data_IF_987094671000
#
_entry.id   IF_987094671000
#
_cell.length_a   1.000
_cell.length_b   1.000
_cell.length_c   1.000
_cell.angle_alpha   90.00
_cell.angle_beta   90.00
_cell.angle_gamma   90.00
#
_symmetry.space_group_name_H-M   'P 1'
#
loop_
_entity.id
_entity.type
_entity.pdbx_description
1 polymer ?
#
# COMPACT_ATOMS: atom_id res chain seq x y z
N UNK A 1 43.20 31.12 5.62
CA UNK A 1 42.29 30.86 6.04
C UNK A 1 41.53 30.26 4.96
N UNK A 2 41.12 28.53 5.14
CA UNK A 2 40.81 27.58 4.09
C UNK A 2 39.54 27.55 5.19
N UNK A 3 38.45 27.68 4.18
CA UNK A 3 36.83 27.10 4.59
C UNK A 3 37.17 25.65 4.62
N UNK A 4 36.15 25.04 6.11
CA UNK A 4 35.81 23.91 6.38
C UNK A 4 34.78 23.48 5.09
N UNK A 5 35.16 22.67 4.08
CA UNK A 5 34.46 21.68 3.52
C UNK A 5 33.12 21.25 4.46
N UNK A 6 32.32 21.43 4.50
CA UNK A 6 30.76 21.00 5.02
C UNK A 6 31.31 19.46 4.53
N UNK A 7 31.03 18.54 6.14
CA UNK A 7 31.06 16.99 5.13
C UNK A 7 29.89 16.36 4.68
N UNK A 8 28.78 17.07 4.50
CA UNK A 8 27.74 16.59 3.37
C UNK A 8 28.21 17.06 1.75
N UNK A 9 29.03 18.41 1.75
CA UNK A 9 29.71 18.53 0.59
C UNK A 9 30.67 16.98 0.22
N UNK A 10 31.43 16.86 0.54
CA UNK A 10 32.25 15.85 0.33
C UNK A 10 31.70 14.74 0.19
N UNK A 11 30.68 13.70 1.01
CA UNK A 11 29.62 12.96 1.22
C UNK A 11 28.81 13.37 -0.72
N UNK A 12 28.50 14.36 -0.90
CA UNK A 12 27.59 14.51 -1.91
C UNK A 12 28.84 14.17 -3.38
N UNK A 13 30.16 14.93 -3.13
CA UNK A 13 31.08 14.87 -4.32
C UNK A 13 32.05 13.38 -4.57
N UNK A 14 31.76 12.72 -3.47
CA UNK A 14 31.84 11.35 -3.46
C UNK A 14 30.49 9.95 -4.31
N UNK A 15 29.36 10.64 -3.94
CA UNK A 15 28.53 10.18 -4.48
C UNK A 15 28.36 10.15 -5.81
N UNK A 16 28.75 11.49 -6.23
CA UNK A 16 28.63 12.38 -7.88
C UNK A 16 29.80 11.15 -8.30
N UNK A 17 31.03 11.15 -7.76
CA UNK A 17 32.15 10.43 -8.28
C UNK A 17 31.94 8.99 -8.39
N UNK A 18 31.45 8.47 -7.76
CA UNK A 18 31.00 7.15 -7.92
C UNK A 18 29.85 6.69 -8.62
N UNK A 19 28.87 7.45 -9.14
CA UNK A 19 27.69 7.38 -9.90
C UNK A 19 28.39 7.38 -11.23
N UNK A 20 29.15 8.63 -11.72
CA UNK A 20 29.92 8.37 -12.69
C UNK A 20 30.89 7.73 -13.43
N UNK A 21 31.92 7.30 -12.54
CA UNK A 21 32.65 5.76 -12.36
C UNK A 21 31.86 4.75 -12.76
N UNK A 22 30.66 4.64 -12.25
CA UNK A 22 29.68 3.10 -12.70
C UNK A 22 29.10 3.24 -14.00
N UNK A 23 28.98 4.49 -14.35
CA UNK A 23 27.91 5.13 -15.54
C UNK A 23 29.18 4.73 -16.52
N UNK A 24 30.49 5.19 -16.80
CA UNK A 24 31.55 5.07 -17.60
C UNK A 24 31.73 3.62 -17.63
N UNK A 25 31.86 3.08 -16.44
CA UNK A 25 32.66 1.71 -16.69
C UNK A 25 31.67 1.04 -17.41
N UNK A 26 29.94 1.31 -17.24
CA UNK A 26 28.83 0.28 -18.09
C UNK A 26 29.10 0.66 -19.92
N UNK A 27 29.46 1.73 -19.93
CA UNK A 27 29.25 1.98 -21.43
C UNK A 27 30.35 1.79 -22.00
N UNK A 28 31.79 1.53 -21.52
CA UNK A 28 33.00 0.72 -21.86
C UNK A 28 32.65 -0.80 -22.31
N UNK A 29 31.60 -1.31 -21.58
CA UNK A 29 31.20 -3.01 -21.75
C UNK A 29 30.10 -2.64 -22.81
N UNK A 30 29.21 -1.95 -23.08
CA UNK A 30 27.85 -1.71 -24.07
C UNK A 30 28.83 -1.67 -25.37
N UNK A 31 28.50 -2.69 -26.37
CA UNK A 31 28.88 -3.07 -27.45
C UNK A 31 28.28 -1.93 -28.02
N UNK A 32 29.40 -1.39 -28.64
CA UNK A 32 28.94 -0.11 -30.12
C UNK A 32 28.51 -0.37 -30.87
N UNK A 33 27.00 -1.26 -31.24
CA UNK A 33 27.04 -1.34 -32.97
C UNK A 33 24.98 -0.96 -32.40
N UNK A 34 24.49 -0.19 -31.37
CA UNK A 34 23.20 0.11 -31.29
C UNK A 34 23.16 1.28 -31.86
N UNK A 35 24.22 2.50 -32.16
CA UNK A 35 24.45 4.00 -32.79
C UNK A 35 23.75 4.18 -33.37
N UNK A 36 23.63 2.86 -34.97
CA UNK A 36 22.81 3.16 -36.00
C UNK A 36 21.53 3.14 -36.02
N UNK A 37 20.94 2.81 -35.19
CA UNK A 37 19.40 2.10 -35.13
C UNK A 37 18.78 3.84 -33.95
N UNK A 38 19.10 4.82 -33.47
CA UNK A 38 18.57 5.39 -32.44
C UNK A 38 17.83 6.47 -33.83
N UNK A 39 17.99 6.56 -35.05
CA UNK A 39 17.09 7.28 -35.47
C UNK A 39 15.58 7.39 -35.31
N UNK A 40 15.32 6.04 -35.81
CA UNK A 40 14.13 5.21 -36.25
C UNK A 40 13.26 5.09 -34.64
N UNK A 41 14.02 4.93 -33.62
CA UNK A 41 13.48 3.97 -32.51
C UNK A 41 12.86 5.49 -31.74
N UNK A 42 13.84 6.41 -31.98
CA UNK A 42 13.08 7.54 -30.86
C UNK A 42 11.81 8.33 -31.32
N UNK A 43 11.41 8.03 -32.38
CA UNK A 43 9.94 8.78 -32.93
C UNK A 43 8.82 7.98 -32.48
N UNK A 44 9.07 6.80 -32.01
CA UNK A 44 8.41 5.31 -31.94
C UNK A 44 8.23 5.23 -30.46
N UNK A 45 8.38 6.08 -29.54
CA UNK A 45 9.08 6.10 -27.64
C UNK A 45 9.85 4.34 -27.27
N UNK A 46 9.59 3.07 -28.32
CA UNK A 46 10.15 2.32 -28.02
C UNK A 46 11.80 2.08 -27.73
N UNK A 47 12.38 3.39 -28.05
CA UNK A 47 13.49 3.80 -27.46
C UNK A 47 13.82 3.41 -25.93
N UNK A 48 12.51 4.23 -25.31
CA UNK A 48 12.81 4.94 -23.63
C UNK A 48 12.52 3.08 -23.18
N UNK A 49 11.88 2.60 -23.26
CA UNK A 49 11.05 1.12 -23.19
C UNK A 49 12.36 0.20 -22.98
N UNK A 50 13.08 0.28 -24.17
CA UNK A 50 13.97 -0.65 -24.43
C UNK A 50 15.38 -0.54 -23.80
N UNK A 51 15.48 0.98 -23.77
CA UNK A 51 16.58 1.78 -22.84
C UNK A 51 16.13 1.42 -20.97
N UNK A 52 15.06 1.66 -20.64
CA UNK A 52 14.93 1.33 -19.44
C UNK A 52 14.91 0.08 -19.07
N UNK A 53 14.46 -1.11 -19.68
CA UNK A 53 14.61 -2.20 -19.37
C UNK A 53 16.31 -2.48 -19.56
N UNK A 54 16.83 -2.24 -20.64
CA UNK A 54 18.67 -2.65 -20.75
C UNK A 54 18.92 -1.97 -19.54
N UNK A 55 18.89 -0.75 -19.06
CA UNK A 55 19.09 -0.24 -17.66
C UNK A 55 18.68 -1.05 -16.58
N UNK A 56 17.74 -1.44 -16.14
CA UNK A 56 16.80 -2.27 -15.04
C UNK A 56 17.25 -3.79 -15.12
N UNK A 57 17.58 -4.53 -16.34
CA UNK A 57 18.63 -5.44 -16.31
C UNK A 57 20.32 -5.23 -15.61
N UNK A 58 20.87 -4.48 -16.13
CA UNK A 58 22.49 -4.69 -15.99
C UNK A 58 22.70 -3.27 -14.31
N UNK A 59 21.95 -3.39 -13.89
CA UNK A 59 22.23 -2.54 -12.39
C UNK A 59 22.31 -3.57 -11.23
N UNK A 60 23.43 -4.28 -11.03
CA UNK A 60 23.90 -5.49 -9.66
C UNK A 60 23.51 -5.07 -8.65
N UNK A 61 23.41 -3.93 -8.01
CA UNK A 61 23.60 -3.76 -7.07
C UNK A 61 22.10 -2.40 -6.67
N UNK A 62 20.80 -2.59 -7.70
CA UNK A 62 19.84 -2.02 -7.43
C UNK A 62 19.38 -2.48 -6.31
N UNK A 63 19.30 -3.67 -6.31
CA UNK A 63 18.28 -4.24 -5.03
C UNK A 63 19.18 -4.02 -3.58
N UNK A 64 20.55 -4.09 -3.47
CA UNK A 64 21.29 -3.51 -2.56
C UNK A 64 21.14 -2.07 -2.21
N UNK A 65 21.29 -0.59 -3.01
CA UNK A 65 20.71 0.21 -3.10
C UNK A 65 19.74 0.80 -2.26
N UNK A 66 18.47 0.04 -3.04
CA UNK A 66 17.01 -0.13 -2.53
C UNK A 66 16.96 -0.40 -0.93
N UNK A 67 17.89 -1.21 -0.76
CA UNK A 67 17.44 -2.28 0.95
C UNK A 67 18.35 -1.21 1.89
N UNK A 68 19.50 -0.21 1.28
CA UNK A 68 20.35 0.72 1.62
C UNK A 68 19.56 1.57 2.13
N UNK A 69 19.03 2.44 0.98
CA UNK A 69 18.12 3.46 1.20
C UNK A 69 16.54 3.29 2.02
N UNK A 70 16.41 1.66 1.93
CA UNK A 70 14.70 1.73 2.81
C UNK A 70 15.88 1.69 4.23
N UNK A 71 16.71 0.89 4.17
CA UNK A 71 17.43 0.75 5.58
C UNK A 71 17.89 2.19 6.49
N UNK A 72 18.02 3.14 5.42
CA UNK A 72 18.40 4.44 5.86
C UNK A 72 16.98 5.09 6.20
N UNK A 73 16.16 5.08 5.13
CA UNK A 73 14.94 5.91 5.20
C UNK A 73 13.76 5.11 6.35
N UNK A 74 14.11 4.20 7.37
CA UNK A 74 13.34 3.31 7.69
C UNK A 74 14.03 4.13 9.27
N UNK A 75 15.45 4.01 9.29
CA UNK A 75 15.87 4.57 10.37
C UNK A 75 15.82 6.07 10.68
N UNK A 76 15.95 6.88 9.76
CA UNK A 76 16.09 8.22 9.43
C UNK A 76 14.76 8.90 10.16
N UNK A 77 13.54 8.37 9.64
CA UNK A 77 11.95 8.59 9.06
C UNK A 77 10.96 7.55 9.13
N UNK A 78 11.12 6.80 9.79
CA UNK A 78 10.13 5.77 10.54
C UNK A 78 9.63 5.33 8.73
N UNK A 79 10.01 5.51 7.92
CA UNK A 79 8.67 4.90 6.79
C UNK A 79 9.50 3.95 6.09
N UNK A 80 8.31 2.73 6.07
CA UNK A 80 9.03 1.72 5.40
C UNK A 80 9.13 1.35 4.00
N UNK A 81 9.40 0.03 3.00
CA UNK A 81 9.17 -0.29 1.94
C UNK A 81 8.00 0.64 1.09
N UNK A 82 8.12 1.36 -0.43
CA UNK A 82 6.81 2.31 -0.36
C UNK A 82 5.35 2.00 0.27
N UNK A 83 4.53 2.33 0.61
CA UNK A 83 3.33 1.66 0.99
C UNK A 83 2.99 1.16 2.53
N UNK A 84 4.38 1.23 3.26
CA UNK A 84 3.81 1.04 4.87
C UNK A 84 3.95 2.40 5.51
N UNK A 85 3.40 2.58 6.62
CA UNK A 85 3.93 3.71 7.49
C UNK A 85 4.02 3.23 9.03
N UNK A 86 4.83 3.36 9.99
CA UNK A 86 5.71 2.33 10.78
C UNK A 86 4.75 3.29 11.88
N UNK A 87 3.48 2.83 12.95
CA UNK A 87 2.95 3.56 13.96
C UNK A 87 3.90 2.99 15.29
N UNK A 88 3.36 3.36 16.15
CA UNK A 88 3.87 3.61 17.63
C UNK A 88 4.32 1.77 18.27
N UNK A 89 5.12 1.17 19.00
CA UNK A 89 5.62 0.05 19.64
C UNK A 89 6.34 -0.69 17.91
N UNK A 90 6.02 -0.05 17.16
CA UNK A 90 6.11 -1.37 15.59
C UNK A 90 5.27 -1.89 15.04
N UNK A 91 4.14 -1.27 15.54
CA UNK A 91 2.73 -1.46 14.24
C UNK A 91 3.07 -1.27 13.00
N UNK A 92 2.98 -2.05 11.95
CA UNK A 92 2.95 -1.70 10.94
C UNK A 92 1.52 -1.35 10.10
N UNK A 93 1.01 -0.17 9.82
CA UNK A 93 0.00 0.33 8.50
C UNK A 93 -0.03 0.33 7.06
N UNK A 94 -0.49 0.07 6.33
CA UNK A 94 -0.62 0.07 5.05
C UNK A 94 -1.41 1.72 4.50
N UNK A 95 -0.53 2.56 3.77
CA UNK A 95 -0.89 3.62 3.35
C UNK A 95 -2.22 3.75 2.38
N UNK A 96 -2.82 2.49 2.16
CA UNK A 96 -4.46 2.59 1.12
C UNK A 96 -4.93 2.66 2.33
N UNK A 97 -4.84 2.05 3.89
CA UNK A 97 -5.91 2.31 4.69
C UNK A 97 -5.95 4.03 4.91
N UNK A 98 -5.20 4.91 4.62
CA UNK A 98 -5.35 6.30 4.60
C UNK A 98 -5.38 7.09 3.23
N UNK A 99 -4.84 6.46 2.26
CA UNK A 99 -4.74 7.08 0.64
C UNK A 99 -6.01 6.62 0.36
N UNK A 100 -6.87 5.98 0.40
CA UNK A 100 -8.12 5.32 0.04
C UNK A 100 -8.95 6.68 -0.76
N UNK A 101 -8.85 6.43 -1.68
CA UNK A 101 -9.86 7.56 -2.69
C UNK A 101 -11.12 7.47 -2.39
N UNK A 102 -11.52 8.32 -1.01
CA UNK A 102 -13.03 8.26 -1.09
C UNK A 102 -13.74 8.74 -2.46
N UNK A 103 -14.11 7.40 -2.64
CA UNK A 103 -15.20 7.60 -4.23
C UNK A 103 -16.12 8.64 -4.43
N UNK A 104 -16.36 9.21 -4.87
CA UNK A 104 -17.41 10.04 -5.21
C UNK A 104 -18.69 9.31 -5.16
N UNK A 105 -19.61 10.01 -4.75
CA UNK A 105 -21.11 9.63 -4.89
C UNK A 105 -21.56 8.70 -5.81
N UNK A 106 -21.86 9.15 -6.76
CA UNK A 106 -21.61 7.82 -8.26
C UNK A 106 -20.76 6.99 -8.56
N UNK A 107 -19.73 6.94 -7.89
CA UNK A 107 -19.19 5.55 -8.09
C UNK A 107 -19.68 4.56 -7.12
N UNK A 108 -19.76 4.95 -5.66
CA UNK A 108 -20.67 4.33 -4.78
C UNK A 108 -21.79 3.92 -4.96
N UNK A 109 -22.57 4.71 -5.91
CA UNK A 109 -24.05 4.03 -6.08
C UNK A 109 -24.17 3.04 -7.51
N UNK A 110 -22.79 2.91 -8.48
CA UNK A 110 -22.63 2.18 -9.31
C UNK A 110 -22.21 0.93 -8.52
N UNK A 111 -21.30 1.22 -7.46
CA UNK A 111 -21.22 -0.42 -6.61
C UNK A 111 -22.29 -1.03 -5.68
N UNK A 112 -23.02 -0.29 -5.41
CA UNK A 112 -24.27 -0.63 -4.90
C UNK A 112 -25.20 -1.26 -5.68
N UNK A 113 -25.81 -0.63 -6.90
CA UNK A 113 -26.40 -0.60 -8.15
C UNK A 113 -25.80 -2.69 -8.47
N UNK A 114 -24.54 -2.47 -8.73
CA UNK A 114 -24.44 -3.93 -9.03
C UNK A 114 -24.13 -5.20 -8.02
N UNK A 115 -24.16 -4.48 -6.58
CA UNK A 115 -24.34 -5.39 -5.65
C UNK A 115 -26.00 -5.86 -5.34
N UNK A 116 -26.97 -4.84 -5.81
CA UNK A 116 -27.82 -5.22 -5.86
C UNK A 116 -28.61 -6.08 -6.89
N UNK A 117 -28.01 -5.84 -7.88
CA UNK A 117 -28.53 -6.92 -9.25
C UNK A 117 -27.85 -8.37 -8.99
N UNK A 118 -26.80 -8.67 -8.15
CA UNK A 118 -26.00 -10.04 -7.63
C UNK A 118 -26.80 -10.61 -6.50
N UNK A 119 -27.62 -9.69 -5.44
CA UNK A 119 -28.52 -9.83 -4.62
C UNK A 119 -29.97 -10.48 -5.28
N UNK A 120 -30.50 -9.71 -6.17
CA UNK A 120 -31.75 -10.06 -6.53
C UNK A 120 -31.50 -11.69 -7.71
N UNK A 121 -30.25 -11.55 -7.84
CA UNK A 121 -30.71 -12.72 -9.17
C UNK A 121 -30.15 -14.31 -7.98
N UNK A 122 -29.49 -14.09 -6.68
CA UNK A 122 -29.46 -14.66 -5.64
C UNK A 122 -30.43 -15.28 -5.12
N UNK A 123 -31.49 -14.10 -4.76
CA UNK A 123 -32.86 -14.60 -3.87
C UNK A 123 -33.89 -15.26 -5.23
N UNK A 124 -33.79 -15.29 -6.20
CA UNK A 124 -34.56 -15.74 -7.39
C UNK A 124 -34.15 -17.49 -7.29
N UNK A 125 -32.78 -17.32 -7.32
CA UNK A 125 -32.58 -18.93 -6.56
C UNK A 125 -32.75 -19.78 -5.24
N UNK A 126 -33.03 -18.77 -4.57
CA UNK A 126 -32.93 -19.06 -2.90
C UNK A 126 -31.92 -19.54 -2.36
N UNK A 127 -30.71 -18.26 -2.61
CA UNK A 127 -29.80 -18.55 -1.92
C UNK A 127 -29.36 -17.51 -1.43
N UNK A 128 -28.99 -17.59 -0.31
CA UNK A 128 -28.72 -16.27 0.72
C UNK A 128 -27.61 -16.21 0.27
N UNK A 129 -27.25 -14.67 0.40
CA UNK A 129 -26.02 -13.63 0.60
C UNK A 129 -25.54 -13.15 1.63
N UNK A 130 -24.66 -12.81 1.77
CA UNK A 130 -24.16 -12.35 3.14
C UNK A 130 -22.89 -11.41 2.32
N UNK A 131 -22.73 -10.22 2.77
CA UNK A 131 -21.67 -9.72 2.57
C UNK A 131 -20.69 -9.05 3.57
N UNK A 132 -19.23 -9.39 3.74
CA UNK A 132 -18.43 -9.51 4.76
C UNK A 132 -18.08 -8.06 4.59
N UNK A 133 -17.78 -6.86 5.43
CA UNK A 133 -17.15 -5.52 5.07
C UNK A 133 -15.80 -6.34 6.10
N UNK A 134 -14.42 -5.88 6.12
CA UNK A 134 -13.44 -6.14 6.39
C UNK A 134 -12.86 -4.78 6.95
N UNK A 135 -12.78 -4.22 8.20
CA UNK A 135 -12.43 -2.98 8.53
C UNK A 135 -10.64 -3.01 8.54
N UNK A 136 -10.86 -1.50 8.15
CA UNK A 136 -9.24 -1.40 8.15
C UNK A 136 -8.36 -1.26 9.36
N UNK A 137 -7.36 -2.42 9.36
CA UNK A 137 -6.32 -2.51 10.66
C UNK A 137 -6.39 -1.05 11.44
N UNK A 138 -6.23 -0.08 11.10
CA UNK A 138 -5.83 1.20 11.47
C UNK A 138 -7.30 1.84 12.17
N UNK A 139 -8.58 1.22 11.61
CA UNK A 139 -9.40 1.40 12.65
C UNK A 139 -9.48 0.21 13.79
N UNK A 140 -9.09 -0.34 13.62
CA UNK A 140 -9.23 -1.05 15.16
C UNK A 140 -8.22 -0.94 16.38
N UNK A 141 -7.21 -0.59 14.98
CA UNK A 141 -5.85 -0.38 16.35
C UNK A 141 -5.35 1.41 16.42
N UNK A 142 -6.55 2.36 16.35
CA UNK A 142 -6.15 3.68 16.09
C UNK A 142 -4.92 3.68 17.10
N UNK A 143 -4.98 3.39 18.70
CA UNK A 143 -3.58 3.67 20.00
C UNK A 143 -2.46 3.50 19.29
N UNK A 144 -2.32 2.51 17.90
CA UNK A 144 -0.62 2.32 17.63
C UNK A 144 -0.61 3.17 16.16
N UNK A 145 -0.82 4.15 15.86
CA UNK A 145 -1.26 4.59 15.00
C UNK A 145 -0.03 5.86 14.80
N UNK A 146 0.60 6.56 16.01
CA UNK A 146 1.66 6.87 16.49
C UNK A 146 1.11 8.47 15.59
N UNK A 147 2.30 8.98 15.33
CA UNK A 147 1.98 10.11 14.26
C UNK A 147 0.87 10.33 13.82
N UNK A 148 0.26 9.55 13.01
CA UNK A 148 -0.85 9.45 11.85
C UNK A 148 -1.74 9.31 12.61
N UNK A 149 -2.69 10.09 11.79
CA UNK A 149 -4.18 10.23 11.85
C UNK A 149 -4.85 9.91 10.64
N UNK A 150 -6.06 9.00 11.16
CA UNK A 150 -7.19 8.32 9.74
C UNK A 150 -7.84 9.72 9.24
N UNK A 151 -7.97 10.25 8.27
CA UNK A 151 -8.24 11.19 7.30
C UNK A 151 -10.00 11.07 8.18
N UNK A 152 -10.71 11.77 8.48
CA UNK A 152 -11.88 12.62 8.97
C UNK A 152 -12.64 11.47 7.72
N UNK A 153 -12.34 11.92 6.11
CA UNK A 153 -13.59 11.01 5.33
C UNK A 153 -13.55 9.76 5.30
N UNK A 154 -12.13 8.82 5.67
CA UNK A 154 -12.33 7.64 5.95
C UNK A 154 -13.04 6.92 7.17
N UNK A 155 -12.62 7.88 8.09
CA UNK A 155 -13.24 7.18 9.58
C UNK A 155 -14.52 6.53 9.77
N UNK A 156 -15.54 7.80 8.83
CA UNK A 156 -16.81 7.47 8.82
C UNK A 156 -17.24 6.57 7.47
N UNK A 157 -16.22 6.05 6.63
CA UNK A 157 -16.52 5.54 5.06
C UNK A 157 -16.79 3.83 5.74
N UNK A 158 -16.70 3.23 6.53
CA UNK A 158 -16.92 1.39 6.83
C UNK A 158 -18.36 1.86 7.27
N UNK A 159 -18.40 2.79 8.19
CA UNK A 159 -20.04 2.90 8.84
C UNK A 159 -21.15 3.22 7.39
N UNK A 160 -20.77 4.39 6.60
CA UNK A 160 -21.39 4.04 5.19
C UNK A 160 -21.65 3.33 4.52
N UNK A 161 -20.78 2.43 3.85
CA UNK A 161 -20.69 1.27 3.72
C UNK A 161 -21.79 0.07 4.25
N UNK A 162 -21.87 -0.01 5.65
CA UNK A 162 -22.32 -0.90 6.39
C UNK A 162 -24.05 -0.33 6.55
N UNK A 163 -24.22 0.52 6.54
CA UNK A 163 -25.70 1.26 6.25
C UNK A 163 -26.21 1.47 4.82
N UNK A 164 -25.53 1.82 4.00
CA UNK A 164 -26.22 1.37 2.70
C UNK A 164 -26.24 -0.01 1.94
N UNK A 165 -25.83 -0.89 2.55
CA UNK A 165 -25.45 -2.48 2.36
C UNK A 165 -26.73 -3.14 3.02
N UNK A 166 -26.81 -2.55 4.59
CA UNK A 166 -28.12 -2.92 5.09
C UNK A 166 -29.17 -2.72 4.53
N UNK A 167 -29.31 -1.74 3.78
CA UNK A 167 -30.62 -0.82 3.18
C UNK A 167 -31.35 -1.43 2.41
N UNK A 168 -30.27 -2.11 1.66
CA UNK A 168 -30.39 -2.76 0.35
C UNK A 168 -31.26 -4.55 0.57
N UNK A 169 -31.01 -4.57 1.81
CA UNK A 169 -31.84 -6.07 2.82
C UNK A 169 -30.98 -7.29 2.69
N UNK A 170 -29.32 -6.35 2.21
CA UNK A 170 -28.47 -7.52 2.99
C UNK A 170 -28.21 -8.00 3.78
N UNK A 171 -27.72 -9.30 4.48
CA UNK A 171 -27.26 -9.15 5.45
C UNK A 171 -25.61 -9.06 5.40
N UNK A 172 -25.33 -7.67 6.66
CA UNK A 172 -24.10 -7.27 6.28
C UNK A 172 -23.60 -7.54 7.78
N UNK A 173 -23.04 -8.19 8.68
CA UNK A 173 -22.64 -8.20 10.08
C UNK A 173 -21.16 -7.26 10.05
N UNK A 174 -21.56 -6.54 11.37
CA UNK A 174 -20.96 -4.93 11.70
C UNK A 174 -19.38 -5.89 12.35
N UNK A 175 -18.42 -6.06 11.62
CA UNK A 175 -16.42 -6.70 11.89
C UNK A 175 -16.09 -5.50 12.62
N UNK A 176 -16.36 -4.51 12.72
CA UNK A 176 -15.63 -3.25 13.14
C UNK A 176 -15.74 -3.67 14.80
N UNK A 177 -17.20 -3.23 15.11
CA UNK A 177 -17.57 -3.49 16.75
C UNK A 177 -16.67 -5.13 16.99
N UNK A 178 -17.37 -5.60 16.46
CA UNK A 178 -17.00 -6.97 16.89
C UNK A 178 -15.54 -7.67 17.06
N UNK A 179 -14.70 -7.23 15.82
CA UNK A 179 -13.28 -6.95 16.23
C UNK A 179 -12.49 -5.90 17.26
N UNK A 180 -13.22 -4.71 17.54
CA UNK A 180 -12.82 -4.35 18.69
C UNK A 180 -13.04 -4.49 19.90
N UNK A 181 -13.86 -5.66 20.46
CA UNK A 181 -14.73 -6.31 21.06
C UNK A 181 -13.35 -7.36 21.56
N UNK A 182 -13.38 -7.87 20.48
CA UNK A 182 -12.21 -9.31 20.34
C UNK A 182 -10.99 -8.87 20.60
N UNK A 183 -10.46 -8.13 20.44
CA UNK A 183 -9.02 -6.91 20.85
C UNK A 183 -9.06 -7.10 21.95
N UNK A 184 -9.82 -6.78 23.04
CA UNK A 184 -9.81 -6.85 24.34
C UNK A 184 -9.33 -7.98 25.06
N UNK A 185 -8.93 -9.56 24.18
CA UNK A 185 -8.60 -10.95 24.85
C UNK A 185 -7.53 -10.80 24.15
N UNK A 186 -6.95 -10.75 22.79
CA UNK A 186 -5.75 -10.79 22.61
C UNK A 186 -5.76 -10.40 20.89
N UNK A 187 -4.47 -10.18 20.41
CA UNK A 187 -4.47 -8.97 19.06
C UNK A 187 -5.25 -9.90 17.69
N UNK A 188 -6.07 -9.09 17.22
CA UNK A 188 -7.43 -9.90 15.97
C UNK A 188 -6.29 -9.08 14.69
N UNK A 189 -5.75 -8.76 14.81
CA UNK A 189 -4.55 -8.20 13.28
C UNK A 189 -2.84 -8.63 14.26
N UNK A 190 -2.18 -8.80 12.77
CA UNK A 190 -0.74 -8.74 13.04
C UNK A 190 -0.13 -7.52 12.86
N UNK A 191 0.86 -7.64 13.60
CA UNK A 191 1.45 -6.24 14.45
C UNK A 191 2.47 -5.75 12.63
N UNK A 192 3.04 -6.94 12.20
CA UNK A 192 3.18 -6.11 11.19
C UNK A 192 3.01 -6.31 9.77
N UNK A 193 2.08 -7.26 9.60
CA UNK A 193 1.22 -7.73 8.16
C UNK A 193 -0.24 -6.57 8.44
N UNK A 194 -0.91 -7.11 7.32
CA UNK A 194 -2.24 -6.12 7.08
C UNK A 194 -3.39 -7.29 7.24
N UNK A 195 -2.98 -8.55 7.58
CA UNK A 195 -3.82 -9.90 7.91
C UNK A 195 -4.43 -9.81 9.16
N UNK A 196 -5.76 -10.05 9.35
CA UNK A 196 -5.98 -10.68 11.11
C UNK A 196 -5.16 -11.68 11.54
N UNK A 197 -5.10 -12.12 12.82
CA UNK A 197 -4.43 -13.00 13.62
C UNK A 197 -5.33 -14.08 13.03
N UNK A 198 -5.17 -15.31 13.19
CA UNK A 198 -5.96 -16.80 13.56
C UNK A 198 -7.11 -16.38 14.93
N UNK A 199 -6.09 -15.68 15.68
CA UNK A 199 -7.80 -15.37 16.72
C UNK A 199 -8.14 -14.48 16.47
N UNK A 200 -8.26 -13.71 15.48
CA UNK A 200 -9.55 -11.94 14.96
C UNK A 200 -10.10 -12.88 13.82
N UNK A 201 -10.18 -14.19 12.80
CA UNK A 201 -10.82 -14.98 12.70
C UNK A 201 -11.43 -15.79 13.00
N UNK A 202 -11.29 -16.48 13.83
CA UNK A 202 -11.85 -17.62 14.75
C UNK A 202 -12.84 -16.73 15.98
N UNK A 203 -12.69 -15.25 16.55
CA UNK A 203 -13.36 -14.53 17.08
C UNK A 203 -14.75 -14.04 16.05
N UNK A 204 -14.95 -14.42 14.47
CA UNK A 204 -15.59 -13.78 13.70
C UNK A 204 -16.09 -14.67 13.57
N UNK A 205 -16.33 -16.21 14.15
CA UNK A 205 -16.94 -17.39 13.40
C UNK A 205 -18.63 -18.01 14.13
N UNK A 206 -18.70 -16.58 14.09
CA UNK A 206 -20.51 -16.56 14.62
C UNK A 206 -20.78 -15.28 14.42
N UNK A 207 -20.58 -14.58 12.98
CA UNK A 207 -21.42 -12.98 12.60
C UNK A 207 -22.55 -12.91 12.50
N UNK A 208 -23.37 -14.10 12.35
CA UNK A 208 -24.89 -14.16 12.61
C UNK A 208 -25.73 -14.03 13.27
N UNK A 209 -24.75 -14.50 14.52
CA UNK A 209 -25.48 -13.37 15.77
C UNK A 209 -24.93 -11.91 16.18
N UNK A 210 -24.43 -10.97 15.20
CA UNK A 210 -24.14 -9.62 15.47
C UNK A 210 -25.17 -8.58 14.97
N UNK A 211 -26.31 -9.37 15.23
CA UNK A 211 -27.57 -8.13 14.22
C UNK A 211 -27.70 -7.20 15.45
#
# INVERSE_FOLDING_TARGET
MIRSLSISGVFMLVLLLVGTLVTVHHLQLSDSRSVATLDQRLLNGEATTSFTDAYNRNLPFRDFAIDVWGTLSFLLFGEGRKGVLVGDDGWLFTNEEFERVVEGEAAVERKLAFIAEVWDELQVRGVALSIVLVPAKARVYPEYLGRYELPQALQSHYQLWLSRLRDLGVIVPDLESALIAAKRAAPVFLKTDTHWTPYGRVSLRNPWQMR
#
